data_IF_043673865191
#
_entry.id   IF_043673865191
#
_cell.length_a   1.000
_cell.length_b   1.000
_cell.length_c   1.000
_cell.angle_alpha   90.00
_cell.angle_beta   90.00
_cell.angle_gamma   90.00
#
_symmetry.space_group_name_H-M   'P 1'
#
loop_
_entity.id
_entity.type
_entity.pdbx_description
1 polymer ?
#
# COMPACT_ATOMS: atom_id res chain seq x y z
N UNK A 1 3.05 -9.29 25.86
CA UNK A 1 2.76 -8.03 24.93
C UNK A 1 3.53 -8.24 23.32
N UNK A 2 2.82 -8.02 22.17
CA UNK A 2 3.57 -8.15 21.43
C UNK A 2 3.77 -6.31 21.10
N UNK A 3 4.90 -5.97 20.93
CA UNK A 3 5.64 -5.13 20.41
C UNK A 3 5.29 -4.55 19.28
N UNK A 4 4.76 -3.92 18.41
CA UNK A 4 4.00 -4.14 17.22
C UNK A 4 5.06 -2.63 17.05
N UNK A 5 6.04 -3.10 16.25
CA UNK A 5 6.91 -2.26 15.70
C UNK A 5 6.12 -1.93 14.50
N UNK A 6 5.74 -0.85 15.09
CA UNK A 6 4.45 0.34 13.68
C UNK A 6 5.98 0.55 12.34
N UNK A 7 5.14 -0.71 11.88
CA UNK A 7 5.65 0.06 10.04
C UNK A 7 5.44 1.05 9.90
N UNK A 8 7.23 1.72 9.32
CA UNK A 8 7.35 3.33 9.46
C UNK A 8 6.89 3.21 8.20
N UNK A 9 5.83 4.31 7.47
CA UNK A 9 5.54 4.79 6.19
C UNK A 9 6.78 5.20 5.48
N UNK A 10 7.64 5.74 6.16
CA UNK A 10 9.13 6.02 5.39
C UNK A 10 9.50 5.10 4.79
N UNK A 11 9.34 3.65 5.05
CA UNK A 11 9.64 2.50 4.54
C UNK A 11 9.19 1.90 2.81
N UNK A 12 7.81 2.70 2.84
CA UNK A 12 7.28 2.41 1.59
C UNK A 12 7.68 3.47 0.70
N UNK A 13 8.62 4.45 0.61
CA UNK A 13 9.10 5.28 -0.34
C UNK A 13 10.37 4.59 -0.81
N UNK A 14 11.47 4.27 -1.71
CA UNK A 14 12.59 4.31 -2.55
C UNK A 14 12.66 5.14 -3.41
N UNK A 15 13.65 5.18 -3.20
CA UNK A 15 14.44 6.71 -3.87
C UNK A 15 15.51 6.06 -4.99
N UNK A 16 15.10 5.95 -6.24
CA UNK A 16 16.82 5.28 -7.25
C UNK A 16 16.95 6.54 -7.78
N UNK A 17 18.09 7.24 -7.88
CA UNK A 17 18.85 8.15 -8.35
C UNK A 17 18.50 9.63 -8.54
N UNK A 18 16.80 9.91 -8.80
CA UNK A 18 16.37 10.69 -9.62
C UNK A 18 14.98 11.09 -9.45
N UNK A 19 14.21 9.77 -8.90
CA UNK A 19 12.68 9.42 -8.99
C UNK A 19 12.57 8.80 -6.94
N UNK A 20 11.31 9.23 -6.84
CA UNK A 20 10.51 8.73 -5.94
C UNK A 20 9.72 7.83 -5.79
N UNK A 21 10.12 6.05 -5.67
CA UNK A 21 9.37 5.43 -6.36
C UNK A 21 8.52 4.28 -4.92
N UNK A 22 6.91 4.94 -5.33
CA UNK A 22 5.88 4.39 -4.39
C UNK A 22 5.89 2.50 -4.50
N UNK A 23 6.28 1.94 -3.21
CA UNK A 23 6.11 0.80 -3.32
C UNK A 23 4.88 -0.12 -2.94
N UNK A 24 3.94 0.76 -2.94
CA UNK A 24 2.14 0.37 -2.46
C UNK A 24 1.83 0.78 -3.38
N UNK A 25 0.72 0.71 -3.71
CA UNK A 25 -0.62 1.60 -4.77
C UNK A 25 -1.12 2.60 -3.34
N UNK A 26 -1.77 3.58 -3.90
CA UNK A 26 -2.45 4.29 -3.49
C UNK A 26 -4.15 4.04 -3.43
N UNK A 27 -4.84 4.31 -2.59
CA UNK A 27 -6.05 4.11 -2.24
C UNK A 27 -6.69 5.31 -3.57
N UNK A 28 -7.61 4.18 -4.86
CA UNK A 28 -8.01 5.23 -5.74
C UNK A 28 -9.15 6.49 -4.95
N UNK A 29 -10.00 5.74 -3.90
CA UNK A 29 -11.24 7.11 -3.39
C UNK A 29 -10.33 7.92 -1.65
N UNK A 30 -9.25 7.08 -1.48
CA UNK A 30 -8.66 8.61 -0.51
C UNK A 30 -7.72 9.25 -0.76
N UNK A 31 -7.06 9.52 -2.21
CA UNK A 31 -6.38 9.75 -2.75
C UNK A 31 -4.99 9.57 -2.43
N UNK A 32 -4.13 10.43 -2.80
CA UNK A 32 -2.30 10.37 -2.44
C UNK A 32 -1.92 10.65 -1.33
N UNK A 33 -1.66 10.08 -1.09
CA UNK A 33 -0.94 9.71 0.52
C UNK A 33 -1.40 8.84 1.53
N UNK A 34 -2.97 8.12 0.96
CA UNK A 34 -3.14 6.95 2.00
C UNK A 34 -2.43 5.33 0.89
N UNK A 35 -1.61 4.82 1.58
CA UNK A 35 -0.68 3.82 1.14
C UNK A 35 -2.30 2.72 1.21
N UNK A 36 -2.67 1.75 0.65
CA UNK A 36 -3.37 0.20 0.54
C UNK A 36 -2.58 -0.56 1.54
N UNK A 37 -2.75 -0.91 2.36
CA UNK A 37 -2.23 -2.76 2.90
C UNK A 37 -2.07 -3.80 1.97
N UNK A 38 -0.98 -4.01 1.44
CA UNK A 38 -0.49 -5.21 0.04
C UNK A 38 -1.32 -6.28 1.44
N UNK A 39 -1.31 -7.30 0.73
CA UNK A 39 -2.10 -8.63 1.06
C UNK A 39 -1.77 -9.52 -0.08
N UNK A 40 -1.41 -11.08 0.55
CA UNK A 40 -1.10 -11.65 -0.61
C UNK A 40 -2.46 -11.51 -1.51
N UNK A 41 -3.49 -11.48 -1.50
CA UNK A 41 -5.16 -12.28 -2.32
C UNK A 41 -5.64 -10.86 -2.29
N UNK A 42 -4.74 -9.18 -1.55
CA UNK A 42 -6.09 -8.35 -1.53
C UNK A 42 -5.16 -7.37 -1.52
N UNK A 43 -5.60 -5.52 -2.05
CA UNK A 43 -5.16 -4.35 -1.36
C UNK A 43 -6.68 -4.16 -0.78
N UNK A 44 -5.72 -3.50 0.85
CA UNK A 44 -6.95 -2.62 1.44
C UNK A 44 -6.94 -1.63 2.38
N UNK A 45 -7.55 -0.77 2.35
CA UNK A 45 -7.43 0.65 2.41
C UNK A 45 -7.41 0.84 4.28
N UNK A 46 -7.19 1.01 4.99
CA UNK A 46 -7.40 1.09 6.35
C UNK A 46 -8.16 2.55 6.47
N UNK A 47 -8.09 3.26 5.56
CA UNK A 47 -8.77 4.97 6.17
C UNK A 47 -10.21 4.83 5.49
N UNK A 48 -10.45 4.26 4.53
CA UNK A 48 -11.89 4.14 3.82
C UNK A 48 -12.62 2.82 4.14
N UNK A 49 -11.70 1.27 4.55
CA UNK A 49 -12.08 0.55 4.07
C UNK A 49 -11.98 -0.92 2.92
N UNK A 50 -11.91 0.37 1.65
CA UNK A 50 -12.09 -0.38 0.22
C UNK A 50 -10.78 -0.95 0.23
N UNK A 51 -11.43 -2.32 -0.58
CA UNK A 51 -10.37 -3.22 -0.55
C UNK A 51 -10.62 -3.81 -2.37
N UNK A 52 -9.45 -3.65 -2.98
CA UNK A 52 -9.17 -4.43 -4.12
C UNK A 52 -8.90 -5.90 -4.12
N UNK A 53 -9.57 -6.77 -4.50
CA UNK A 53 -8.66 -7.87 -4.82
C UNK A 53 -7.72 -8.66 -5.87
N UNK A 54 -6.49 -8.68 -5.90
CA UNK A 54 -5.55 -8.96 -7.39
C UNK A 54 -5.85 -10.03 -7.93
N UNK A 55 -6.67 -10.06 -8.63
CA UNK A 55 -7.65 -10.65 -9.77
C UNK A 55 -5.93 -10.54 -10.62
N UNK A 56 -5.34 -11.75 -10.52
CA UNK A 56 -4.51 -12.25 -11.80
C UNK A 56 -5.37 -11.77 -13.18
N UNK A 57 -5.17 -11.37 -13.91
CA UNK A 57 -6.15 -10.91 -14.72
C UNK A 57 -5.32 -12.10 -15.99
N UNK A 58 -5.87 -13.36 -15.85
CA UNK A 58 -6.35 -14.36 -16.45
C UNK A 58 -6.91 -13.93 -17.41
N UNK A 59 -6.25 -13.78 -19.12
CA UNK A 59 -6.39 -14.32 -19.98
C UNK A 59 -4.85 -14.28 -21.26
#
# INVERSE_FOLDING_TARGET
MKEKEGGRVSKLYRIEEKRVIHLRPFCPRCGIGVFMAEHEDRFSCGKCGYTEYKRKKGE
#
